data_IF_789122664120
#
_entry.id   IF_789122664120
#
_cell.length_a   1.000
_cell.length_b   1.000
_cell.length_c   1.000
_cell.angle_alpha   90.00
_cell.angle_beta   90.00
_cell.angle_gamma   90.00
#
_symmetry.space_group_name_H-M   'P 1'
#
loop_
_entity.id
_entity.type
_entity.pdbx_description
1 polymer ?
#
# COMPACT_ATOMS: atom_id res chain seq x y z
N UNK A 1 -5.30 -16.83 5.21
CA UNK A 1 -5.65 -17.31 3.56
C UNK A 1 -5.96 -15.88 2.82
N UNK A 2 -4.60 -15.76 1.76
CA UNK A 2 -4.43 -14.29 0.50
C UNK A 2 -5.32 -14.34 0.09
N UNK A 3 -6.50 -13.75 -0.66
CA UNK A 3 -6.84 -13.74 -1.99
C UNK A 3 -6.36 -13.18 -2.75
N UNK A 4 -5.86 -14.09 -4.07
CA UNK A 4 -5.35 -13.66 -5.12
C UNK A 4 -6.34 -12.77 -6.76
N UNK A 5 -6.04 -11.51 -6.75
CA UNK A 5 -6.83 -10.93 -7.44
C UNK A 5 -6.81 -11.74 -8.92
N UNK A 6 -8.15 -11.52 -9.73
CA UNK A 6 -8.72 -12.32 -10.91
C UNK A 6 -8.02 -12.04 -11.87
N UNK A 7 -7.46 -10.71 -11.98
CA UNK A 7 -6.56 -10.23 -12.88
C UNK A 7 -5.89 -10.93 -13.29
N UNK A 8 -4.62 -11.27 -12.18
CA UNK A 8 -3.78 -11.84 -12.40
C UNK A 8 -3.47 -13.61 -12.82
N UNK A 9 -4.82 -14.35 -12.92
CA UNK A 9 -5.36 -15.29 -13.08
C UNK A 9 -5.27 -16.13 -14.35
N UNK A 10 -5.39 -15.36 -15.26
CA UNK A 10 -4.68 -15.83 -16.34
C UNK A 10 -2.96 -15.86 -17.12
N UNK A 11 -2.24 -15.26 -16.34
CA UNK A 11 -1.46 -15.12 -16.19
C UNK A 11 -0.21 -16.52 -15.08
N UNK A 12 -1.08 -16.49 -14.12
CA UNK A 12 -0.75 -17.58 -13.76
C UNK A 12 -1.35 -19.28 -14.40
N UNK A 13 -2.16 -18.96 -14.81
CA UNK A 13 -2.44 -20.79 -15.57
C UNK A 13 -1.51 -20.84 -16.81
N UNK A 14 -1.28 -19.61 -17.70
CA UNK A 14 -0.18 -19.80 -19.14
C UNK A 14 1.25 -19.94 -18.00
N UNK A 15 1.63 -19.24 -16.97
CA UNK A 15 2.79 -19.88 -16.49
C UNK A 15 2.84 -21.55 -15.90
N UNK A 16 1.94 -22.10 -15.08
CA UNK A 16 1.70 -23.11 -14.42
C UNK A 16 2.15 -23.87 -16.14
N UNK A 17 1.15 -23.89 -17.34
CA UNK A 17 1.33 -24.36 -18.64
C UNK A 17 2.74 -25.03 -19.34
N UNK A 18 3.53 -23.79 -18.90
CA UNK A 18 4.52 -23.28 -19.42
C UNK A 18 6.05 -23.98 -18.60
N UNK A 19 5.59 -23.53 -17.44
CA UNK A 19 6.87 -23.89 -16.68
C UNK A 19 7.27 -24.99 -15.75
N UNK A 20 6.06 -24.93 -15.11
CA UNK A 20 5.62 -26.21 -13.78
C UNK A 20 5.50 -27.35 -14.88
N UNK A 21 5.89 -28.51 -13.86
CA UNK A 21 6.07 -29.64 -14.07
C UNK A 21 4.85 -30.49 -13.87
N UNK A 22 3.89 -31.66 -14.57
CA UNK A 22 3.00 -32.34 -14.41
C UNK A 22 2.96 -33.01 -12.86
N UNK A 23 4.37 -33.60 -11.91
CA UNK A 23 4.57 -33.55 -10.70
C UNK A 23 4.00 -33.17 -9.06
N UNK A 24 2.91 -34.38 -8.38
CA UNK A 24 2.64 -33.71 -7.50
C UNK A 24 3.83 -32.62 -6.74
N UNK A 25 4.00 -31.82 -5.92
CA UNK A 25 4.80 -30.78 -5.40
C UNK A 25 5.92 -30.10 -6.19
N UNK A 26 5.67 -30.13 -7.54
CA UNK A 26 6.43 -29.69 -8.39
C UNK A 26 6.64 -28.07 -8.38
N UNK A 27 7.54 -26.97 -8.38
CA UNK A 27 7.87 -25.61 -8.00
C UNK A 27 6.91 -24.97 -8.97
N UNK A 28 6.20 -24.37 -8.47
CA UNK A 28 5.96 -23.02 -8.89
C UNK A 28 6.52 -22.01 -10.01
N UNK A 29 7.11 -21.58 -9.16
CA UNK A 29 8.63 -20.69 -9.55
C UNK A 29 9.64 -21.82 -9.52
N UNK A 30 10.48 -22.79 -10.76
CA UNK A 30 11.53 -23.21 -10.89
C UNK A 30 12.31 -22.25 -11.30
N UNK A 31 13.73 -22.61 -10.86
CA UNK A 31 14.99 -22.26 -11.49
C UNK A 31 15.53 -22.77 -13.05
N UNK A 32 16.43 -22.40 -13.58
CA UNK A 32 16.96 -23.28 -14.72
C UNK A 32 17.16 -25.12 -14.44
N UNK A 33 17.29 -25.05 -13.56
CA UNK A 33 17.55 -26.48 -13.57
C UNK A 33 16.52 -27.05 -13.03
N UNK A 34 14.97 -27.02 -12.29
CA UNK A 34 13.85 -27.16 -11.80
C UNK A 34 13.62 -27.12 -10.64
N UNK A 35 15.12 -27.36 -9.82
CA UNK A 35 15.23 -26.54 -8.19
C UNK A 35 14.63 -24.96 -7.54
N UNK A 36 15.08 -24.77 -6.56
CA UNK A 36 14.10 -23.44 -6.46
C UNK A 36 15.16 -22.41 -7.09
N UNK A 37 14.71 -20.85 -7.30
CA UNK A 37 14.20 -20.16 -7.87
C UNK A 37 15.66 -19.18 -6.70
N UNK A 38 17.19 -19.36 -7.28
CA UNK A 38 18.10 -18.49 -6.40
C UNK A 38 17.86 -17.58 -6.15
N UNK A 39 17.67 -16.11 -5.12
CA UNK A 39 18.46 -15.23 -5.74
C UNK A 39 18.67 -14.36 -6.29
N UNK A 40 20.68 -14.87 -6.55
CA UNK A 40 21.75 -14.37 -6.82
C UNK A 40 20.78 -14.74 -8.81
N UNK A 41 20.19 -15.66 -8.85
CA UNK A 41 19.91 -15.85 -10.70
C UNK A 41 18.46 -15.31 -10.80
N UNK A 42 17.79 -14.19 -10.33
CA UNK A 42 16.21 -13.54 -10.37
C UNK A 42 16.65 -12.49 -11.61
N UNK A 43 17.75 -11.65 -11.55
CA UNK A 43 17.64 -10.64 -12.43
C UNK A 43 17.91 -11.30 -13.96
N UNK A 44 18.65 -12.44 -13.55
CA UNK A 44 18.82 -13.03 -15.44
C UNK A 44 17.69 -13.76 -15.71
N UNK A 45 17.17 -14.80 -14.82
CA UNK A 45 16.04 -15.73 -15.55
C UNK A 45 14.73 -14.56 -15.74
N UNK A 46 14.44 -13.29 -15.13
CA UNK A 46 13.29 -12.68 -15.24
C UNK A 46 13.38 -11.86 -15.98
N UNK A 47 14.75 -11.48 -16.26
CA UNK A 47 14.99 -10.35 -17.43
C UNK A 47 14.52 -8.80 -16.69
N UNK A 48 14.30 -9.35 -15.85
CA UNK A 48 13.96 -7.62 -14.50
C UNK A 48 14.73 -6.56 -15.22
N UNK A 49 15.76 -6.71 -14.99
CA UNK A 49 16.72 -4.70 -15.53
C UNK A 49 16.62 -4.57 -17.13
N UNK A 50 15.95 -5.33 -17.72
CA UNK A 50 15.61 -5.12 -19.25
C UNK A 50 14.19 -4.80 -18.80
N UNK A 51 13.61 -5.49 -18.38
CA UNK A 51 11.69 -5.00 -18.30
C UNK A 51 11.70 -3.66 -17.62
N UNK A 52 12.41 -3.30 -16.43
CA UNK A 52 12.37 -2.09 -15.97
C UNK A 52 13.00 -1.12 -16.80
N UNK A 53 13.89 -1.19 -17.99
CA UNK A 53 14.05 -0.25 -18.82
C UNK A 53 13.59 0.14 -19.56
N UNK A 54 12.81 -1.31 -20.53
CA UNK A 54 11.99 -0.98 -21.00
C UNK A 54 10.32 -0.37 -21.09
N UNK A 55 10.65 -0.44 -19.69
CA UNK A 55 8.99 0.57 -18.90
C UNK A 55 9.60 1.60 -18.89
N UNK A 56 10.65 1.93 -18.93
CA UNK A 56 11.26 3.66 -18.83
C UNK A 56 11.18 4.13 -17.15
N UNK A 57 11.48 3.32 -16.26
CA UNK A 57 11.35 2.98 -14.93
C UNK A 57 12.59 2.72 -13.98
N UNK A 58 13.73 3.53 -14.37
CA UNK A 58 15.23 3.11 -14.14
C UNK A 58 15.46 3.41 -12.36
N UNK A 59 15.59 2.64 -11.92
CA UNK A 59 15.90 2.51 -10.24
C UNK A 59 14.89 1.50 -9.53
N UNK A 60 13.89 1.16 -10.39
CA UNK A 60 12.88 0.75 -9.91
C UNK A 60 13.53 -1.09 -9.39
N UNK A 61 13.64 -1.45 -7.94
CA UNK A 61 13.82 -2.74 -7.71
C UNK A 61 12.86 -3.69 -7.57
N UNK A 62 13.10 -4.90 -7.49
CA UNK A 62 12.02 -5.78 -7.42
C UNK A 62 11.21 -5.84 -6.10
N UNK A 63 11.66 -5.67 -5.11
CA UNK A 63 11.02 -5.33 -3.66
C UNK A 63 10.46 -3.78 -3.35
N UNK A 64 10.26 -3.27 -4.32
CA UNK A 64 9.78 -1.96 -4.14
C UNK A 64 7.99 -2.44 -4.79
N UNK A 65 7.61 -3.77 -6.10
CA UNK A 65 6.63 -4.23 -5.94
C UNK A 65 6.17 -4.69 -4.50
N UNK A 66 6.92 -4.79 -3.66
CA UNK A 66 6.01 -5.21 -2.46
C UNK A 66 5.53 -3.93 -1.33
N UNK A 67 6.33 -3.22 -1.81
CA UNK A 67 6.09 -1.71 -1.29
C UNK A 67 4.59 -1.70 -1.68
N UNK A 68 4.69 -1.60 -2.68
CA UNK A 68 3.01 -0.62 -3.74
C UNK A 68 2.12 -2.14 -3.33
N UNK A 69 2.45 -3.32 -3.34
CA UNK A 69 1.36 -4.17 -2.96
C UNK A 69 1.04 -3.90 -1.58
N UNK A 70 1.62 -3.46 -0.76
CA UNK A 70 1.54 -3.36 0.61
C UNK A 70 0.72 -1.93 0.80
N UNK A 71 1.10 -1.02 -0.32
CA UNK A 71 0.27 0.55 -0.02
C UNK A 71 -0.85 0.21 -0.33
N UNK A 72 -1.03 -0.27 -1.71
CA UNK A 72 -2.25 -0.58 -2.36
C UNK A 72 -3.66 -1.48 -1.23
N UNK A 73 -2.91 -2.58 -0.49
CA UNK A 73 -3.64 -3.25 0.39
C UNK A 73 -3.87 -2.02 1.82
N UNK A 74 -3.26 -1.01 2.29
CA UNK A 74 -3.45 -0.52 3.37
C UNK A 74 -4.87 0.95 2.66
N UNK A 75 -4.56 0.91 1.65
CA UNK A 75 -5.59 1.73 0.69
C UNK A 75 -6.89 1.57 0.75
N UNK A 76 -7.18 0.30 0.05
CA UNK A 76 -8.15 -0.45 0.56
C UNK A 76 -9.59 -0.11 1.66
N UNK A 77 -8.71 0.44 2.14
CA UNK A 77 -9.41 0.44 3.82
C UNK A 77 -9.55 -1.10 4.62
N UNK A 78 -8.90 -1.84 4.23
CA UNK A 78 -8.60 -3.40 4.84
C UNK A 78 -8.23 -2.69 6.86
N UNK A 79 -8.74 -3.82 7.77
CA UNK A 79 -8.56 -2.97 9.46
C UNK A 79 -6.80 -3.68 9.54
N UNK A 80 -6.32 -3.34 10.45
CA UNK A 80 -4.92 -3.86 10.76
C UNK A 80 -4.73 -5.07 10.52
N UNK A 81 -5.36 -5.96 10.96
CA UNK A 81 -5.89 -7.77 11.10
C UNK A 81 -5.34 -8.21 9.68
N UNK A 82 -6.29 -7.86 9.09
CA UNK A 82 -6.57 -7.86 7.23
C UNK A 82 -5.16 -7.57 6.74
N UNK A 83 -4.81 -6.72 7.15
CA UNK A 83 -3.12 -5.76 6.60
C UNK A 83 -2.43 -6.47 7.24
N UNK A 84 -2.02 -7.49 8.13
CA UNK A 84 -0.91 -8.47 8.42
C UNK A 84 -1.20 -9.65 8.11
N UNK A 85 -2.14 -9.90 7.88
CA UNK A 85 -2.57 -11.54 7.44
C UNK A 85 -2.05 -11.18 5.63
N UNK A 86 -2.22 -10.23 5.55
CA UNK A 86 -1.70 -10.28 3.57
C UNK A 86 -0.15 -9.96 3.63
N UNK A 87 0.48 -9.34 4.40
CA UNK A 87 1.88 -8.84 4.53
C UNK A 87 3.01 -10.23 4.95
N UNK A 88 2.00 -10.70 5.65
CA UNK A 88 3.07 -11.97 6.61
C UNK A 88 2.91 -11.45 8.42
N UNK A 89 2.58 -12.08 9.05
CA UNK A 89 2.29 -11.78 10.34
C UNK A 89 3.50 -10.91 11.15
N UNK A 90 4.98 -11.51 10.35
CA UNK A 90 5.92 -10.62 11.06
C UNK A 90 6.41 -9.53 11.30
N UNK A 91 4.91 -8.07 10.86
CA UNK A 91 5.91 -7.03 11.42
C UNK A 91 4.40 -6.11 10.94
N UNK A 92 4.29 -5.91 12.47
CA UNK A 92 3.13 -5.25 12.94
C UNK A 92 3.48 -3.64 12.63
N UNK A 93 5.28 -3.44 12.69
CA UNK A 93 5.68 -2.16 12.63
C UNK A 93 5.27 -1.83 10.94
N UNK A 94 5.61 -2.62 10.31
CA UNK A 94 5.50 -2.49 8.83
C UNK A 94 3.88 -1.98 8.36
N UNK A 95 3.00 -2.98 9.10
CA UNK A 95 1.19 -2.82 8.66
C UNK A 95 0.90 -1.76 9.29
N UNK A 96 1.84 -0.84 10.60
CA UNK A 96 1.34 0.73 11.19
C UNK A 96 2.09 1.81 10.00
N UNK A 97 3.21 1.62 9.46
CA UNK A 97 3.79 2.27 8.71
C UNK A 97 2.90 2.70 7.77
N UNK A 98 2.37 1.85 7.00
CA UNK A 98 1.39 1.62 5.64
C UNK A 98 0.25 2.40 6.00
N UNK A 99 -0.38 1.62 6.73
CA UNK A 99 -1.75 1.83 7.48
C UNK A 99 -1.93 3.75 8.00
N UNK A 100 -0.82 4.02 8.56
CA UNK A 100 -0.72 5.66 9.01
C UNK A 100 -0.35 6.45 7.79
N UNK A 101 0.57 5.87 6.96
CA UNK A 101 0.50 6.54 5.16
C UNK A 101 -0.83 7.19 4.35
N UNK A 102 -1.38 6.22 4.50
CA UNK A 102 -2.91 5.83 4.20
C UNK A 102 -3.87 6.96 4.56
N UNK A 103 -4.15 6.96 6.06
CA UNK A 103 -4.51 8.13 6.97
C UNK A 103 -4.27 9.28 6.64
N UNK A 104 -2.71 9.98 5.89
CA UNK A 104 -2.40 10.78 5.62
C UNK A 104 -3.95 11.94 5.68
N UNK A 105 -4.90 10.99 4.47
CA UNK A 105 -5.93 11.55 4.22
C UNK A 105 -6.79 11.88 5.58
N UNK A 106 -6.68 11.39 6.77
CA UNK A 106 -7.36 11.45 8.14
C UNK A 106 -6.74 13.07 8.27
N UNK A 107 -5.61 13.39 7.72
CA UNK A 107 -5.64 15.43 7.86
C UNK A 107 -6.39 15.96 7.03
N UNK A 108 -7.28 15.66 6.00
CA UNK A 108 -7.66 16.15 5.23
C UNK A 108 -9.03 16.37 6.31
N UNK A 109 -9.44 15.26 6.94
CA UNK A 109 -10.70 15.29 8.07
C UNK A 109 -10.81 15.62 8.67
N UNK A 110 -9.63 16.33 9.78
CA UNK A 110 -9.01 17.04 10.96
C UNK A 110 -8.84 18.69 10.54
N UNK A 111 -8.48 18.65 9.31
CA UNK A 111 -8.45 20.19 8.70
C UNK A 111 -10.10 20.38 8.19
N UNK A 112 -10.87 19.79 8.26
CA UNK A 112 -11.94 19.55 7.91
C UNK A 112 -13.00 20.12 9.25
N UNK A 113 -12.31 19.45 10.16
CA UNK A 113 -13.12 19.40 11.49
C UNK A 113 -12.87 20.95 12.01
N UNK A 114 -11.08 21.25 12.13
CA UNK A 114 -10.49 22.72 12.25
C UNK A 114 -11.39 23.40 11.64
N UNK A 115 -11.59 23.41 10.47
CA UNK A 115 -12.53 24.56 9.06
C UNK A 115 -13.71 24.57 9.93
N UNK A 116 -14.37 23.73 10.36
CA UNK A 116 -16.06 23.92 11.30
C UNK A 116 -15.45 24.29 12.69
N UNK A 117 -14.53 24.36 13.67
CA UNK A 117 -14.57 24.51 14.95
C UNK A 117 -13.98 26.29 14.57
N UNK A 118 -13.19 26.88 13.96
CA UNK A 118 -12.73 28.13 13.47
C UNK A 118 -14.01 28.91 13.12
N UNK A 119 -14.35 28.38 11.86
CA UNK A 119 -15.64 29.10 11.32
C UNK A 119 -17.13 28.88 12.07
N UNK A 120 -17.09 29.09 12.99
CA UNK A 120 -18.14 29.30 14.11
C UNK A 120 -17.87 29.94 15.34
N UNK A 121 -16.51 30.43 15.19
CA UNK A 121 -16.06 31.36 16.39
C UNK A 121 -16.43 32.94 15.86
N UNK A 122 -16.57 32.96 14.47
CA UNK A 122 -16.57 34.42 13.82
C UNK A 122 -17.93 35.12 13.76
N UNK A 123 -18.81 34.48 14.45
CA UNK A 123 -20.52 34.82 15.11
C UNK A 123 -21.06 35.01 15.80
N UNK A 124 -20.35 35.30 16.80
CA UNK A 124 -20.63 35.69 18.20
C UNK A 124 -20.20 37.06 18.29
N UNK A 125 -20.67 38.09 17.88
CA UNK A 125 -21.04 39.59 18.64
C UNK A 125 -20.01 40.58 18.18
N UNK A 126 -20.51 41.29 17.11
CA UNK A 126 -20.40 42.90 17.03
C UNK A 126 -22.00 43.34 16.68
N UNK A 127 -21.86 43.98 18.29
CA UNK A 127 -23.46 44.39 18.81
C UNK A 127 -23.06 45.80 19.54
N UNK A 128 -23.55 47.11 18.97
CA UNK A 128 -22.89 48.25 18.81
C UNK A 128 -22.42 48.41 20.44
N UNK A 129 -21.49 49.93 20.43
CA UNK A 129 -21.12 50.16 21.62
C UNK A 129 -22.11 51.16 22.11
N UNK A 130 -23.01 50.63 23.60
CA UNK A 130 -23.35 51.81 24.34
C UNK A 130 -22.63 51.83 25.81
N UNK A 131 -22.16 53.21 25.68
CA UNK A 131 -21.32 54.06 26.40
C UNK A 131 -21.86 53.83 27.66
N UNK A 132 -21.59 53.67 28.95
CA UNK A 132 -21.96 53.53 30.33
C UNK A 132 -20.12 54.09 30.75
N UNK A 133 -20.16 54.92 31.60
CA UNK A 133 -19.77 56.15 32.31
C UNK A 133 -18.98 55.67 33.80
N UNK A 134 -18.06 55.93 34.33
CA UNK A 134 -17.60 55.47 35.43
C UNK A 134 -18.60 55.93 36.88
N UNK A 135 -19.12 55.28 37.46
CA UNK A 135 -19.19 55.64 39.08
C UNK A 135 -18.03 55.24 39.99
N UNK A 136 -17.71 56.21 40.83
CA UNK A 136 -16.63 56.21 41.80
C UNK A 136 -16.70 55.31 42.71
#
# INVERSE_FOLDING_TARGET
MVGIPQGIVPALREHLATYVQDEPGALLFPGAKGGPLRRSGFNTRTRWVDVVKEMGLPGLHFHDLRHTGNMLAAESGAGLKDLMARMGHDNVRAAMIYQHAVRGADKTITDAIDRQIVGRGDDEGDGPAELLAPVS
#
